data_IF_406341153938
#
_entry.id   IF_406341153938
#
_cell.length_a   1.000
_cell.length_b   1.000
_cell.length_c   1.000
_cell.angle_alpha   90.00
_cell.angle_beta   90.00
_cell.angle_gamma   90.00
#
_symmetry.space_group_name_H-M   'P 1'
#
loop_
_entity.id
_entity.type
_entity.pdbx_description
1 polymer ?
#
# COMPACT_ATOMS: atom_id res chain seq x y z
N UNK A 1 -19.92 0.95 -6.02
CA UNK A 1 -18.68 1.67 -6.13
C UNK A 1 -17.64 1.96 -5.12
N UNK A 2 -16.09 2.12 -5.78
CA UNK A 2 -15.06 2.76 -5.07
C UNK A 2 -15.29 4.03 -4.27
N UNK A 3 -15.08 3.92 -2.94
CA UNK A 3 -14.76 5.40 -2.55
C UNK A 3 -13.22 5.57 -2.23
N UNK A 4 -13.05 6.15 -3.52
CA UNK A 4 -11.71 7.34 -3.82
C UNK A 4 -11.38 8.04 -2.69
N UNK A 5 -12.66 8.68 -2.23
CA UNK A 5 -11.72 10.03 -1.23
C UNK A 5 -11.36 9.07 0.34
N UNK A 6 -12.03 8.07 0.61
CA UNK A 6 -11.88 7.31 1.98
C UNK A 6 -10.43 6.51 1.63
N UNK A 7 -9.88 6.04 0.47
CA UNK A 7 -9.31 5.49 0.00
C UNK A 7 -7.58 6.56 -0.02
N UNK A 8 -8.27 7.44 -0.56
CA UNK A 8 -6.93 8.70 -0.35
C UNK A 8 -6.61 9.06 0.96
N UNK A 9 -7.49 9.34 2.08
CA UNK A 9 -7.46 9.71 3.45
C UNK A 9 -6.73 8.49 3.70
N UNK A 10 -7.17 7.10 3.73
CA UNK A 10 -6.39 6.42 4.31
C UNK A 10 -5.39 6.08 3.71
N UNK A 11 -4.68 5.83 2.86
CA UNK A 11 -3.17 6.15 1.93
C UNK A 11 -2.81 7.49 2.66
N UNK A 12 -3.22 8.48 3.24
CA UNK A 12 -2.65 9.71 3.49
C UNK A 12 -1.95 9.52 5.03
N UNK A 13 -3.08 8.60 5.77
CA UNK A 13 -3.22 8.42 6.85
C UNK A 13 -2.12 7.50 6.92
N UNK A 14 -1.91 6.35 6.55
CA UNK A 14 -1.14 4.89 6.76
C UNK A 14 0.34 5.56 6.72
N UNK A 15 0.19 6.19 5.25
CA UNK A 15 1.63 6.99 4.88
C UNK A 15 2.53 7.59 5.90
N UNK A 16 1.68 8.50 6.56
CA UNK A 16 2.11 9.58 7.87
C UNK A 16 2.40 8.43 9.07
N UNK A 17 1.16 7.71 9.35
CA UNK A 17 1.73 6.48 10.33
C UNK A 17 3.15 5.79 10.28
N UNK A 18 3.17 5.14 9.40
CA UNK A 18 4.65 4.40 8.64
C UNK A 18 6.12 5.55 8.66
N UNK A 19 5.84 6.59 8.22
CA UNK A 19 6.59 7.47 8.74
C UNK A 19 6.74 7.82 10.06
N UNK A 20 6.16 7.79 10.75
CA UNK A 20 6.23 8.11 12.12
C UNK A 20 6.62 6.63 13.18
N UNK A 21 6.41 5.54 12.61
CA UNK A 21 7.08 4.22 13.15
C UNK A 21 8.06 4.37 13.08
N UNK A 22 8.88 4.49 11.88
CA UNK A 22 10.61 4.72 11.57
C UNK A 22 11.30 5.30 12.96
N UNK A 23 10.54 6.59 13.64
CA UNK A 23 11.31 7.77 14.61
C UNK A 23 11.06 6.93 16.11
N UNK A 24 9.78 5.73 15.91
CA UNK A 24 8.86 5.81 17.55
C UNK A 24 9.54 4.42 17.92
N UNK A 25 10.27 3.77 16.60
CA UNK A 25 10.60 1.87 16.69
C UNK A 25 11.98 2.08 17.60
N UNK A 26 11.45 0.68 18.68
CA UNK A 26 12.63 0.51 19.21
C UNK A 26 13.75 -0.21 18.77
N UNK A 27 14.81 0.14 18.70
CA UNK A 27 15.77 -0.17 17.51
C UNK A 27 16.86 -1.03 18.38
N UNK A 28 17.14 -1.62 18.42
CA UNK A 28 18.46 -2.54 19.12
C UNK A 28 19.60 -2.24 19.40
N UNK A 29 20.08 -1.59 20.92
CA UNK A 29 20.94 -1.10 20.80
C UNK A 29 22.36 -1.85 20.39
N UNK A 30 22.57 -3.32 20.61
CA UNK A 30 23.38 -3.79 19.83
C UNK A 30 24.25 -4.05 18.46
N UNK A 31 22.86 -3.30 17.79
CA UNK A 31 23.05 -3.53 16.30
C UNK A 31 22.98 -2.06 16.01
N UNK A 32 23.60 -0.98 16.06
CA UNK A 32 23.45 0.39 15.65
C UNK A 32 22.86 0.78 14.46
N UNK A 33 23.43 -0.52 13.18
CA UNK A 33 23.31 -0.12 11.65
C UNK A 33 22.07 0.09 11.29
N UNK A 34 21.02 -0.86 12.12
CA UNK A 34 19.58 -1.03 11.98
C UNK A 34 18.70 0.88 12.07
N UNK A 35 19.36 1.18 13.07
CA UNK A 35 18.97 2.37 13.03
C UNK A 35 19.35 3.64 12.72
N UNK A 36 20.72 3.63 11.85
CA UNK A 36 21.29 4.26 10.86
C UNK A 36 21.05 3.93 9.50
N UNK A 37 20.45 2.81 9.22
CA UNK A 37 19.96 2.27 7.50
C UNK A 37 18.28 2.90 7.79
N UNK A 38 17.58 2.52 8.72
CA UNK A 38 16.14 3.29 9.04
C UNK A 38 16.29 4.63 8.97
N UNK A 39 16.63 5.62 9.47
CA UNK A 39 17.22 6.96 9.04
C UNK A 39 17.38 7.67 8.19
N UNK A 40 18.25 6.70 7.30
CA UNK A 40 18.88 7.11 5.97
C UNK A 40 18.49 6.86 5.30
N UNK A 41 17.41 6.10 4.84
CA UNK A 41 16.83 5.81 3.87
C UNK A 41 14.91 6.00 4.25
N UNK A 42 15.09 6.05 5.04
CA UNK A 42 13.43 5.86 5.79
C UNK A 42 12.38 4.97 5.13
N UNK A 43 12.62 3.59 4.81
CA UNK A 43 11.60 3.28 4.03
C UNK A 43 10.64 2.28 4.69
N UNK A 44 9.55 2.70 4.09
CA UNK A 44 8.00 2.06 5.01
C UNK A 44 7.79 0.77 3.63
N UNK A 45 6.78 0.42 3.69
CA UNK A 45 5.77 -0.60 3.17
C UNK A 45 4.49 -0.60 3.05
N UNK A 46 3.71 0.57 2.59
CA UNK A 46 2.10 0.70 2.65
C UNK A 46 1.89 -0.61 1.64
N UNK A 47 1.03 -1.57 1.98
CA UNK A 47 0.49 -2.81 1.23
C UNK A 47 -1.07 -2.54 0.59
N UNK A 48 -1.85 -3.68 0.50
CA UNK A 48 -3.18 -3.16 0.62
C UNK A 48 -3.83 -4.99 1.08
N UNK A 49 -4.83 -4.90 1.48
CA UNK A 49 -5.13 -6.05 1.89
C UNK A 49 -6.89 -6.02 0.79
N UNK A 50 -7.37 -7.20 0.83
CA UNK A 50 -9.23 -6.99 0.91
C UNK A 50 -9.63 -6.78 -0.94
N UNK A 51 -7.93 -7.16 -1.80
CA UNK A 51 -8.67 -7.19 -3.20
C UNK A 51 -9.75 -7.50 -3.69
N UNK A 52 -10.14 -9.27 -3.50
CA UNK A 52 -10.86 -9.72 -3.54
C UNK A 52 -11.95 -9.59 -2.82
N UNK A 53 -11.96 -9.19 -2.23
CA UNK A 53 -13.38 -8.41 -1.36
C UNK A 53 -13.69 -7.29 -2.13
N UNK A 54 -12.69 -6.28 -2.16
CA UNK A 54 -13.51 -4.89 -3.36
C UNK A 54 -13.30 -5.79 -4.66
N UNK A 55 -13.05 -6.63 -5.70
CA UNK A 55 -13.91 -6.98 -6.69
C UNK A 55 -15.23 -7.57 -6.41
N UNK A 56 -15.53 -8.28 -5.57
CA UNK A 56 -16.58 -9.15 -5.28
C UNK A 56 -17.75 -8.02 -5.24
N UNK A 57 -17.75 -6.47 -4.30
CA UNK A 57 -18.39 -5.25 -4.26
C UNK A 57 -19.00 -4.59 -5.77
N UNK A 58 -17.74 -4.33 -5.77
CA UNK A 58 -17.72 -3.57 -7.81
C UNK A 58 -18.10 -4.82 -9.03
N UNK A 59 -17.93 -5.94 -8.49
CA UNK A 59 -18.82 -7.00 -9.71
C UNK A 59 -17.52 -7.67 -10.95
N UNK A 60 -16.82 -7.50 -10.00
CA UNK A 60 -15.10 -7.77 -10.73
C UNK A 60 -14.94 -9.03 -11.06
N UNK A 61 -14.32 -9.74 -11.78
CA UNK A 61 -13.83 -11.19 -11.68
C UNK A 61 -12.23 -11.39 -11.66
N UNK A 62 -11.91 -11.51 -10.58
CA UNK A 62 -10.61 -11.74 -10.49
C UNK A 62 -9.93 -12.51 -11.25
N UNK A 63 -8.95 -12.20 -11.94
CA UNK A 63 -7.98 -12.87 -13.25
C UNK A 63 -8.66 -12.56 -14.35
N UNK A 64 -9.63 -11.78 -14.36
CA UNK A 64 -10.28 -11.43 -15.67
C UNK A 64 -9.12 -10.35 -16.17
N UNK A 65 -9.44 -9.98 -17.16
CA UNK A 65 -8.60 -8.74 -17.88
C UNK A 65 -9.14 -7.39 -17.20
N UNK A 66 -10.50 -7.15 -16.73
CA UNK A 66 -11.32 -6.38 -16.51
C UNK A 66 -10.30 -6.35 -14.96
N UNK A 67 -10.59 -7.34 -14.10
CA UNK A 67 -9.71 -7.16 -12.76
C UNK A 67 -8.05 -7.21 -12.79
N UNK A 68 -7.92 -7.31 -13.68
CA UNK A 68 -6.06 -6.37 -14.05
C UNK A 68 -5.95 -5.15 -14.08
N UNK A 69 -7.14 -4.81 -14.67
CA UNK A 69 -7.30 -3.03 -15.18
C UNK A 69 -7.59 -2.34 -13.72
N UNK A 70 -8.28 -3.29 -13.02
CA UNK A 70 -8.95 -2.55 -11.86
C UNK A 70 -8.08 -2.60 -10.65
N UNK A 71 -7.26 -3.47 -10.81
CA UNK A 71 -6.03 -3.76 -9.42
C UNK A 71 -4.72 -2.78 -9.79
N UNK A 72 -4.63 -2.60 -11.44
CA UNK A 72 -3.79 -1.71 -11.72
C UNK A 72 -4.20 -0.07 -11.28
N UNK A 73 -5.71 0.22 -11.78
CA UNK A 73 -5.90 1.08 -11.23
C UNK A 73 -6.36 1.80 -9.60
N UNK A 74 -6.73 0.82 -9.14
CA UNK A 74 -6.13 0.86 -7.74
C UNK A 74 -5.17 1.37 -6.93
N UNK A 75 -3.94 0.44 -7.64
CA UNK A 75 -2.85 0.36 -7.13
C UNK A 75 -1.65 2.19 -7.37
N UNK A 76 -2.95 1.70 -9.34
CA UNK A 76 -2.01 3.54 -9.48
C UNK A 76 -2.41 4.56 -8.31
N UNK A 77 -3.49 4.34 -8.08
CA UNK A 77 -3.88 5.90 -7.24
C UNK A 77 -3.42 5.81 -6.00
N UNK A 78 -3.45 4.61 -4.92
CA UNK A 78 -2.72 4.13 -3.41
C UNK A 78 -0.82 5.30 -3.75
N UNK A 79 -0.56 4.19 -4.67
CA UNK A 79 0.96 4.86 -5.39
C UNK A 79 1.19 6.44 -5.42
N UNK A 80 0.32 7.30 -6.60
CA UNK A 80 0.09 8.39 -6.20
C UNK A 80 -0.29 9.13 -4.90
N UNK A 81 -1.00 8.81 -3.91
CA UNK A 81 -1.22 9.34 -3.03
C UNK A 81 -0.57 9.13 -1.67
N UNK A 82 0.53 7.91 -1.67
CA UNK A 82 1.46 7.32 -0.79
C UNK A 82 2.61 8.92 -1.26
N UNK A 83 2.79 8.67 -2.43
CA UNK A 83 4.22 10.01 -2.76
C UNK A 83 4.11 11.08 -2.78
N UNK A 84 2.68 11.20 -3.16
CA UNK A 84 1.95 13.03 -2.66
C UNK A 84 2.36 13.20 -1.36
N UNK A 85 1.90 12.34 -0.02
CA UNK A 85 2.09 12.28 0.69
C UNK A 85 3.24 12.62 1.52
N UNK A 86 4.25 11.87 1.41
CA UNK A 86 5.48 11.71 1.67
C UNK A 86 6.56 13.10 1.12
N UNK A 87 6.05 13.37 0.26
CA UNK A 87 6.04 14.85 -0.54
C UNK A 87 6.19 15.88 0.37
N UNK A 88 4.78 15.94 0.86
CA UNK A 88 4.33 16.76 2.00
C UNK A 88 5.23 16.67 3.35
N UNK A 89 5.26 15.38 3.63
CA UNK A 89 6.49 15.28 4.81
C UNK A 89 7.94 15.83 4.72
N UNK A 90 8.23 15.53 3.28
CA UNK A 90 9.16 16.34 3.16
C UNK A 90 9.35 17.64 3.42
N UNK A 91 8.64 18.28 3.05
CA UNK A 91 8.18 19.35 3.15
C UNK A 91 8.18 19.95 4.50
N UNK A 92 7.96 19.67 5.65
CA UNK A 92 7.98 20.00 6.66
C UNK A 92 9.02 19.30 7.59
N UNK A 93 9.55 17.94 7.13
CA UNK A 93 10.17 17.42 8.00
C UNK A 93 11.91 16.51 7.29
N UNK A 94 12.04 17.30 6.25
CA UNK A 94 12.92 17.33 5.10
C UNK A 94 12.80 15.53 4.35
N UNK A 95 13.49 15.47 3.36
CA UNK A 95 13.38 14.18 2.40
C UNK A 95 14.51 13.02 3.17
N UNK A 96 14.34 12.04 2.73
CA UNK A 96 15.71 10.95 3.44
C UNK A 96 16.68 11.59 2.80
N UNK A 97 17.86 11.38 3.96
CA UNK A 97 19.29 11.60 3.54
C UNK A 97 19.97 10.99 2.60
N UNK A 98 19.61 9.38 2.24
CA UNK A 98 20.17 9.46 0.88
C UNK A 98 19.99 9.64 -0.51
N UNK A 99 18.57 10.85 -0.54
CA UNK A 99 18.25 11.04 -1.57
C UNK A 99 19.71 11.52 -2.73
N UNK A 100 20.11 11.82 -2.62
CA UNK A 100 21.57 12.11 -3.30
C UNK A 100 21.80 11.15 -4.09
N UNK A 101 22.31 11.07 -5.41
CA UNK A 101 22.25 10.18 -6.44
C UNK A 101 21.37 8.83 -6.45
N UNK A 102 20.36 8.94 -5.48
CA UNK A 102 18.54 7.94 -5.89
C UNK A 102 18.09 8.57 -6.59
N UNK A 103 17.18 7.40 -7.55
CA UNK A 103 16.40 7.65 -8.02
C UNK A 103 15.15 9.27 -8.13
N UNK A 104 15.11 9.45 -6.99
CA UNK A 104 14.20 10.91 -6.80
C UNK A 104 15.44 11.92 -6.46
N UNK A 105 16.33 12.03 -7.03
CA UNK A 105 17.93 12.95 -6.40
C UNK A 105 16.99 14.26 -7.30
N UNK A 106 17.01 15.59 -6.80
CA UNK A 106 16.01 16.92 -7.16
C UNK A 106 16.93 17.02 -8.00
N UNK A 107 18.19 17.02 -8.19
CA UNK A 107 19.00 17.71 -9.09
C UNK A 107 19.11 16.51 -10.78
N UNK A 108 18.90 15.43 -10.30
CA UNK A 108 19.24 14.16 -11.44
C UNK A 108 17.88 13.19 -11.27
N UNK A 109 16.68 13.69 -11.54
CA UNK A 109 15.58 13.03 -10.89
C UNK A 109 15.26 11.74 -12.14
N UNK A 110 15.84 10.83 -12.00
CA UNK A 110 15.45 9.51 -12.84
C UNK A 110 14.29 8.53 -12.85
N UNK A 111 13.40 8.79 -11.88
CA UNK A 111 12.06 8.46 -11.03
C UNK A 111 10.96 8.68 -12.12
N UNK A 112 10.71 7.77 -12.93
CA UNK A 112 9.34 8.15 -14.02
C UNK A 112 8.35 7.30 -13.51
N UNK A 113 6.77 8.18 -13.86
CA UNK A 113 5.53 7.88 -13.22
C UNK A 113 5.38 6.58 -13.69
N UNK A 114 4.41 5.66 -13.11
CA UNK A 114 4.38 4.00 -13.81
C UNK A 114 3.56 4.12 -15.28
N UNK A 115 3.84 3.35 -15.85
CA UNK A 115 2.99 2.98 -17.11
C UNK A 115 2.11 1.91 -17.39
N UNK A 116 0.60 1.99 -17.14
CA UNK A 116 -0.13 1.10 -17.00
C UNK A 116 0.85 -0.21 -18.31
N UNK A 117 0.25 -1.33 -18.25
CA UNK A 117 0.61 -2.89 -19.51
C UNK A 117 -0.18 -2.85 -20.25
N UNK A 118 -1.24 -1.99 -20.60
CA UNK A 118 -2.64 -1.71 -21.25
C UNK A 118 -3.14 -0.40 -21.09
N UNK A 119 -3.91 -0.21 -21.65
CA UNK A 119 -4.43 1.23 -21.94
C UNK A 119 -5.96 0.82 -21.27
N UNK A 120 -6.25 2.12 -20.00
CA UNK A 120 -7.73 1.92 -19.65
C UNK A 120 -8.87 2.45 -20.16
N UNK A 121 -9.62 1.01 -20.30
CA UNK A 121 -10.90 1.07 -20.91
C UNK A 121 -11.87 1.53 -20.24
N UNK A 122 -12.16 0.88 -18.77
CA UNK A 122 -13.36 1.22 -17.92
C UNK A 122 -12.86 2.32 -16.94
N UNK A 123 -13.71 3.39 -16.46
CA UNK A 123 -13.76 4.23 -15.48
C UNK A 123 -14.28 3.41 -13.90
N UNK A 124 -13.95 3.40 -13.06
CA UNK A 124 -14.69 3.07 -11.47
C UNK A 124 -15.07 4.89 -10.61
N UNK A 125 -14.98 5.52 -11.44
CA UNK A 125 -15.43 6.77 -10.85
C UNK A 125 -14.01 7.17 -10.47
N UNK A 126 -12.97 6.81 -10.44
CA UNK A 126 -11.43 6.97 -10.07
C UNK A 126 -11.20 8.48 -10.31
N UNK A 127 -10.66 9.49 -10.01
CA UNK A 127 -10.23 10.90 -9.60
C UNK A 127 -8.93 10.71 -10.67
N UNK A 128 -8.93 11.83 -11.62
CA UNK A 128 -7.40 12.01 -12.61
C UNK A 128 -6.26 11.98 -11.97
N UNK A 129 -5.08 11.61 -12.27
CA UNK A 129 -3.89 11.99 -11.14
C UNK A 129 -2.77 12.43 -12.33
N UNK A 130 -2.70 13.38 -11.15
CA UNK A 130 -1.33 14.51 -12.33
C UNK A 130 0.13 13.90 -11.81
N UNK A 131 0.80 12.57 -12.36
CA UNK A 131 2.15 13.06 -12.00
C UNK A 131 3.04 13.46 -12.58
N UNK A 132 3.08 14.88 -12.79
CA UNK A 132 3.85 16.26 -12.96
C UNK A 132 3.86 16.93 -11.47
N UNK A 133 2.67 16.18 -10.95
CA UNK A 133 2.52 17.38 -9.55
C UNK A 133 3.42 16.61 -8.69
N UNK A 134 4.17 15.29 -9.23
CA UNK A 134 4.81 14.39 -8.10
C UNK A 134 5.72 14.52 -8.47
N UNK A 135 6.53 14.95 -9.64
CA UNK A 135 8.07 15.08 -10.14
C UNK A 135 8.67 17.17 -9.54
N UNK A 136 7.51 17.77 -10.14
CA UNK A 136 7.21 18.68 -9.19
C UNK A 136 7.74 18.87 -7.99
N UNK A 137 7.05 18.12 -7.41
CA UNK A 137 7.15 18.14 -6.06
C UNK A 137 8.30 17.66 -5.27
N UNK A 138 8.82 16.28 -6.53
CA UNK A 138 10.37 15.96 -5.50
C UNK A 138 11.34 17.12 -6.30
N UNK A 139 11.13 17.45 -7.29
CA UNK A 139 11.92 18.56 -7.41
C UNK A 139 12.29 19.83 -6.62
N UNK A 140 11.14 19.96 -5.79
CA UNK A 140 11.07 21.14 -4.87
C UNK A 140 11.25 20.78 -3.63
N UNK A 141 11.06 19.70 -2.99
CA UNK A 141 11.00 19.03 -1.58
C UNK A 141 11.57 18.10 -1.30
N UNK A 142 12.13 17.59 -2.08
CA UNK A 142 12.56 15.90 -2.32
C UNK A 142 11.07 14.97 -1.80
N UNK A 143 11.65 13.93 -1.70
CA UNK A 143 10.63 12.49 -1.13
C UNK A 143 10.99 12.13 0.24
N UNK A 144 9.91 12.14 1.62
CA UNK A 144 10.14 11.59 2.80
C UNK A 144 11.17 10.31 3.01
N UNK A 145 10.12 9.32 1.78
CA UNK A 145 10.74 8.19 2.10
C UNK A 145 11.31 7.44 0.60
N UNK A 146 12.85 7.07 0.86
CA UNK A 146 13.18 5.95 0.01
C UNK A 146 12.25 4.98 -0.87
N UNK A 147 11.09 3.89 -0.17
CA UNK A 147 10.15 3.29 -0.48
C UNK A 147 8.86 3.61 0.40
N UNK A 148 7.86 4.13 -0.33
CA UNK A 148 6.36 4.24 -0.40
C UNK A 148 5.81 2.92 0.13
N UNK A 149 5.52 1.77 -0.97
CA UNK A 149 4.97 0.57 -1.01
C UNK A 149 5.45 -0.44 -0.95
N UNK A 150 5.00 -1.35 -0.43
CA UNK A 150 5.42 -2.95 -0.04
C UNK A 150 4.02 -3.93 -0.35
N UNK A 151 3.78 -4.70 -1.11
CA UNK A 151 2.55 -5.98 -1.01
C UNK A 151 3.23 -7.56 -0.24
N UNK A 152 3.06 -6.90 0.80
CA UNK A 152 3.18 -8.30 2.23
C UNK A 152 1.95 -8.94 2.02
N UNK A 153 2.30 -10.28 2.47
CA UNK A 153 0.49 -11.37 2.70
C UNK A 153 0.46 -10.66 4.11
N UNK A 154 -0.77 -10.47 4.23
CA UNK A 154 -1.66 -10.14 5.46
C UNK A 154 -2.89 -11.08 6.03
N UNK A 155 -2.59 -12.49 6.24
CA UNK A 155 -3.12 -13.51 6.99
C UNK A 155 -4.17 -13.14 7.89
N UNK A 156 -2.49 -12.48 9.38
CA UNK A 156 -3.35 -12.00 10.51
C UNK A 156 -4.04 -11.16 10.76
N UNK A 157 -3.85 -10.04 9.95
CA UNK A 157 -4.50 -8.32 9.94
C UNK A 157 -5.92 -8.63 9.38
N UNK A 158 -5.28 -9.32 8.21
CA UNK A 158 -7.26 -9.06 6.87
C UNK A 158 -8.30 -10.06 8.42
N UNK A 159 -7.68 -10.90 8.77
CA UNK A 159 -8.46 -12.12 9.49
C UNK A 159 -9.33 -11.50 10.94
N UNK A 160 -8.42 -10.06 11.07
CA UNK A 160 -8.72 -9.42 12.03
C UNK A 160 -9.51 -8.36 12.03
N UNK A 161 -9.13 -7.96 10.46
CA UNK A 161 -10.44 -6.81 9.95
C UNK A 161 -11.62 -7.31 8.96
N UNK A 162 -11.69 -8.64 9.21
CA UNK A 162 -12.85 -9.66 8.41
C UNK A 162 -13.03 -9.66 7.07
N UNK A 163 -11.58 -9.98 6.70
CA UNK A 163 -11.80 -9.75 5.37
C UNK A 163 -11.07 -11.16 4.81
N UNK A 164 -11.67 -11.14 3.94
CA UNK A 164 -11.25 -12.93 3.17
C UNK A 164 -9.89 -12.85 1.75
N UNK A 165 -9.74 -11.57 1.43
CA UNK A 165 -8.64 -11.36 0.41
C UNK A 165 -7.37 -10.93 1.55
N UNK A 166 -6.47 -11.97 1.61
CA UNK A 166 -5.33 -12.31 2.51
C UNK A 166 -4.26 -10.95 1.88
N UNK A 167 -4.82 -9.98 1.07
CA UNK A 167 -3.60 -9.14 0.10
C UNK A 167 -4.69 -8.63 -0.71
N UNK A 168 -3.48 -9.38 -2.56
CA UNK A 168 -4.16 -9.21 -3.15
C UNK A 168 -4.30 -10.45 -3.65
N UNK A 169 -4.57 -11.05 -3.08
CA UNK A 169 -5.10 -13.02 -3.40
C UNK A 169 -6.01 -12.62 -3.44
N UNK A 170 -6.99 -13.75 -4.61
CA UNK A 170 -8.35 -14.48 -4.51
C UNK A 170 -8.76 -14.76 -3.39
N UNK A 171 -9.93 -14.25 -3.04
CA UNK A 171 -10.60 -15.02 -1.50
C UNK A 171 -10.57 -16.69 -2.09
N UNK A 172 -9.84 -17.47 -1.27
CA UNK A 172 -9.92 -18.86 -1.24
C UNK A 172 -11.27 -19.29 -1.06
N UNK A 173 -12.26 -19.43 -0.27
CA UNK A 173 -13.20 -20.16 -0.31
C UNK A 173 -14.55 -19.02 0.04
N UNK A 174 -15.31 -19.23 -0.70
CA UNK A 174 -17.03 -18.64 0.25
C UNK A 174 -17.24 -19.19 2.12
N UNK A 175 -16.34 -20.40 2.00
CA UNK A 175 -16.75 -21.56 3.12
C UNK A 175 -15.38 -22.08 3.50
N UNK A 176 -14.89 -22.26 4.69
CA UNK A 176 -13.53 -23.10 5.18
C UNK A 176 -13.92 -23.33 6.51
N UNK A 177 -12.97 -24.35 7.11
CA UNK A 177 -12.80 -24.77 8.17
C UNK A 177 -11.32 -24.22 8.42
N UNK A 178 -11.08 -24.02 9.49
CA UNK A 178 -9.83 -23.18 10.01
C UNK A 178 -9.46 -24.10 11.74
N UNK A 179 -8.71 -24.65 11.35
CA UNK A 179 -7.81 -25.55 12.72
C UNK A 179 -7.01 -24.71 13.33
N UNK A 180 -7.62 -24.50 14.38
CA UNK A 180 -6.38 -23.70 15.65
C UNK A 180 -5.93 -24.30 16.25
N UNK A 181 -5.04 -24.69 17.00
CA UNK A 181 -4.12 -25.25 18.07
C UNK A 181 -4.60 -24.36 18.88
N UNK A 182 -5.39 -24.40 20.31
CA UNK A 182 -5.38 -24.16 21.40
C UNK A 182 -5.41 -24.89 22.42
N UNK A 183 -4.17 -24.39 22.96
CA UNK A 183 -3.00 -25.42 24.09
C UNK A 183 -3.15 -27.13 23.67
N UNK A 184 -2.89 -27.68 22.38
CA UNK A 184 -3.22 -29.30 22.35
C UNK A 184 -4.26 -29.36 21.95
N UNK A 185 -5.41 -28.68 22.02
CA UNK A 185 -6.97 -28.67 21.34
C UNK A 185 -6.98 -28.16 20.13
N UNK A 186 -7.38 -29.05 18.78
CA UNK A 186 -7.60 -28.84 18.00
C UNK A 186 -9.39 -28.12 17.71
N UNK A 187 -8.59 -26.37 17.77
CA UNK A 187 -10.44 -25.54 17.78
C UNK A 187 -10.87 -25.82 16.26
N UNK A 188 -12.00 -26.06 15.23
CA UNK A 188 -12.70 -25.79 14.49
C UNK A 188 -13.49 -24.31 14.03
N UNK A 189 -13.20 -23.24 12.91
CA UNK A 189 -13.64 -22.68 13.36
C UNK A 189 -14.28 -22.26 12.06
N UNK A 190 -15.85 -22.83 12.00
CA UNK A 190 -16.60 -22.19 10.60
C UNK A 190 -16.02 -20.48 10.20
N UNK A 191 -15.72 -20.28 9.09
CA UNK A 191 -15.76 -19.29 8.29
C UNK A 191 -16.78 -19.23 7.22
N UNK A 192 -17.75 -18.35 6.92
CA UNK A 192 -18.66 -17.91 5.92
C UNK A 192 -18.46 -16.56 5.42
N UNK A 193 -18.48 -16.14 4.14
CA UNK A 193 -18.32 -15.20 3.57
C UNK A 193 -19.39 -14.03 3.48
N UNK A 194 -19.32 -13.19 4.83
CA UNK A 194 -19.88 -11.67 5.16
C UNK A 194 -21.00 -11.66 4.27
N UNK A 195 -20.66 -11.70 2.80
CA UNK A 195 -20.97 -10.89 1.41
C UNK A 195 -21.92 -11.89 0.95
N UNK A 196 -22.10 -13.13 1.62
CA UNK A 196 -23.24 -14.00 1.11
C UNK A 196 -23.90 -14.98 1.98
N UNK A 197 -23.67 -13.98 3.46
CA UNK A 197 -24.47 -14.66 4.62
C UNK A 197 -26.06 -13.74 4.43
#
# INVERSE_FOLDING_TARGET
DVDWDKLKSSVQTATRFLDDVIDSNAYVPAVPELYEAAMNARRIGLGIMGLGDLMYQVGVRYGSEEGQEFSAQVMEFIRFHSMKTSIKLAKKREPFKAIQGSIYDPEEITWTPPKPLFDYLRDWGRPKLNWEEILRGIKKHGIRNAAQTTIAPTGTIATVAGLEGYGCEPVFALAYIRHVNDNGSDLTLAYTSPLFQ
#
